data_IF_972645727515
#
_entry.id   IF_972645727515
#
_cell.length_a   1.000
_cell.length_b   1.000
_cell.length_c   1.000
_cell.angle_alpha   90.00
_cell.angle_beta   90.00
_cell.angle_gamma   90.00
#
_symmetry.space_group_name_H-M   'P 1'
#
loop_
_entity.id
_entity.type
_entity.pdbx_description
1 polymer ?
#
# COMPACT_ATOMS: atom_id res chain seq x y z
N UNK A 1 7.89 0.50 -27.36
CA UNK A 1 8.13 1.60 -28.28
C UNK A 1 8.40 2.43 -27.49
N UNK A 2 8.95 3.53 -28.84
CA UNK A 2 9.85 4.49 -29.12
C UNK A 2 9.65 6.14 -29.44
N UNK A 3 9.45 7.01 -29.15
CA UNK A 3 9.35 7.67 -29.46
C UNK A 3 10.42 9.10 -29.17
N UNK A 4 10.24 10.69 -29.36
CA UNK A 4 11.51 11.27 -29.13
C UNK A 4 11.06 11.65 -27.88
N UNK A 5 10.17 11.63 -26.82
CA UNK A 5 10.21 12.23 -25.60
C UNK A 5 10.21 10.48 -24.29
N UNK A 6 9.85 9.41 -24.86
CA UNK A 6 9.56 7.88 -23.79
C UNK A 6 10.21 6.89 -24.63
N UNK A 7 10.34 6.18 -23.80
CA UNK A 7 10.83 4.66 -24.17
C UNK A 7 10.09 4.05 -23.48
N UNK A 8 9.11 2.54 -23.68
CA UNK A 8 8.70 1.68 -23.47
C UNK A 8 9.19 0.46 -23.54
N UNK A 9 9.34 -0.43 -22.83
CA UNK A 9 9.96 -1.36 -22.77
C UNK A 9 9.26 -2.55 -21.76
N UNK A 10 8.67 -3.46 -22.55
CA UNK A 10 7.83 -4.72 -22.50
C UNK A 10 8.76 -6.01 -22.24
N UNK A 11 8.90 -7.11 -21.24
CA UNK A 11 8.95 -8.01 -20.91
C UNK A 11 8.63 -9.49 -20.83
N UNK A 12 7.59 -9.67 -21.88
CA UNK A 12 6.67 -10.51 -21.59
C UNK A 12 7.23 -12.03 -21.34
N UNK A 13 6.64 -12.69 -20.34
CA UNK A 13 6.58 -14.36 -20.29
C UNK A 13 5.26 -15.04 -20.28
N UNK A 14 4.97 -15.85 -21.35
CA UNK A 14 3.70 -16.49 -21.24
C UNK A 14 4.03 -17.83 -20.63
N UNK A 15 2.49 -18.15 -20.35
CA UNK A 15 2.94 -19.52 -19.35
C UNK A 15 3.18 -20.85 -20.62
N UNK A 16 4.06 -21.74 -20.57
CA UNK A 16 4.78 -22.82 -20.89
C UNK A 16 4.28 -23.92 -19.48
N UNK A 17 3.56 -24.82 -20.88
CA UNK A 17 2.31 -25.84 -19.75
C UNK A 17 3.54 -27.43 -19.97
N UNK A 18 4.73 -26.85 -20.70
CA UNK A 18 6.05 -28.26 -20.85
C UNK A 18 6.86 -27.38 -19.06
N UNK A 19 6.82 -26.52 -18.46
CA UNK A 19 7.63 -25.83 -17.72
C UNK A 19 7.01 -26.01 -16.25
N UNK A 20 7.03 -27.26 -15.46
CA UNK A 20 6.37 -27.16 -14.21
C UNK A 20 6.88 -26.06 -13.29
N UNK A 21 7.96 -25.01 -13.75
CA UNK A 21 8.23 -24.01 -12.67
C UNK A 21 7.43 -23.20 -12.88
N UNK A 22 6.43 -22.72 -14.22
CA UNK A 22 5.73 -21.68 -14.71
C UNK A 22 4.34 -22.01 -14.01
N UNK A 23 4.55 -21.15 -13.12
CA UNK A 23 3.05 -20.65 -12.98
C UNK A 23 1.64 -20.74 -14.08
N UNK A 24 1.08 -21.10 -14.21
CA UNK A 24 -0.28 -21.19 -15.21
C UNK A 24 -0.36 -19.37 -15.26
N UNK A 25 0.27 -18.81 -15.78
CA UNK A 25 0.06 -17.04 -15.88
C UNK A 25 0.73 -16.49 -16.96
N UNK A 26 0.48 -15.20 -17.72
CA UNK A 26 1.11 -14.66 -18.42
C UNK A 26 1.38 -13.21 -17.79
N UNK A 27 2.63 -13.24 -17.50
CA UNK A 27 3.32 -12.19 -16.92
C UNK A 27 4.35 -11.49 -17.77
N UNK A 28 3.24 -10.02 -18.16
CA UNK A 28 4.24 -8.84 -18.80
C UNK A 28 4.91 -8.09 -17.85
N UNK A 29 6.46 -7.47 -18.00
CA UNK A 29 6.56 -6.77 -16.86
C UNK A 29 7.28 -5.67 -17.51
N UNK A 30 6.70 -4.12 -17.56
CA UNK A 30 6.70 -3.06 -18.35
C UNK A 30 7.76 -1.90 -17.42
N UNK A 31 8.52 -1.36 -18.38
CA UNK A 31 8.75 -0.30 -17.76
C UNK A 31 9.10 1.12 -18.74
N UNK A 32 9.02 2.19 -18.38
CA UNK A 32 8.81 3.03 -19.20
C UNK A 32 9.81 4.77 -18.49
N UNK A 33 10.93 5.05 -19.47
CA UNK A 33 11.85 6.48 -19.28
C UNK A 33 11.10 7.58 -19.96
N UNK A 34 10.80 8.24 -19.21
CA UNK A 34 10.45 9.64 -19.61
C UNK A 34 11.99 10.84 -19.80
N UNK A 35 11.75 11.19 -20.81
CA UNK A 35 12.84 12.80 -21.07
C UNK A 35 12.69 13.69 -19.64
N UNK A 36 14.07 13.86 -19.25
CA UNK A 36 14.32 14.88 -18.11
C UNK A 36 13.47 14.63 -16.91
N UNK A 37 13.07 13.25 -16.92
CA UNK A 37 12.31 12.72 -15.27
C UNK A 37 13.48 12.33 -14.86
N UNK A 38 13.99 12.16 -13.74
CA UNK A 38 14.81 12.05 -12.45
C UNK A 38 14.09 10.29 -12.08
N UNK A 39 14.43 8.94 -13.18
CA UNK A 39 13.92 8.13 -12.31
C UNK A 39 13.19 7.41 -14.09
N UNK A 40 12.45 6.09 -13.60
CA UNK A 40 11.71 5.39 -14.64
C UNK A 40 10.49 4.84 -13.86
N UNK A 41 9.39 4.42 -14.41
CA UNK A 41 8.28 3.60 -13.94
C UNK A 41 8.26 2.59 -14.47
N UNK A 42 7.44 1.85 -13.60
CA UNK A 42 7.34 0.40 -13.85
C UNK A 42 6.29 -0.38 -13.44
N UNK A 43 5.95 -1.03 -14.54
CA UNK A 43 4.32 -1.66 -14.01
C UNK A 43 4.54 -3.35 -14.92
N UNK A 44 3.03 -4.50 -14.20
CA UNK A 44 2.92 -5.61 -14.59
C UNK A 44 1.69 -5.74 -14.69
N UNK A 45 1.51 -6.97 -15.69
CA UNK A 45 0.28 -7.12 -16.05
C UNK A 45 0.50 -8.80 -15.61
N UNK A 46 -0.51 -8.78 -15.32
CA UNK A 46 -0.22 -10.37 -14.80
C UNK A 46 -1.75 -11.03 -15.60
N UNK A 47 -2.05 -12.12 -16.14
CA UNK A 47 -2.70 -12.50 -16.93
C UNK A 47 -3.27 -14.35 -17.03
N UNK A 48 -4.20 -14.51 -17.21
CA UNK A 48 -4.52 -15.54 -16.86
C UNK A 48 -5.97 -16.22 -18.19
N UNK A 49 -5.98 -17.07 -19.29
CA UNK A 49 -6.76 -17.26 -20.28
C UNK A 49 -7.97 -18.16 -19.74
N UNK A 50 -9.17 -18.46 -20.55
CA UNK A 50 -9.93 -19.42 -19.47
C UNK A 50 -9.36 -20.55 -19.99
N UNK A 51 -9.80 -21.35 -19.41
CA UNK A 51 -9.30 -23.45 -18.98
C UNK A 51 -8.03 -23.30 -19.04
N UNK A 52 -7.56 -22.33 -17.91
CA UNK A 52 -6.39 -22.94 -17.46
C UNK A 52 -5.67 -23.43 -15.73
N UNK A 53 -5.57 -24.20 -15.67
CA UNK A 53 -5.73 -25.08 -14.33
C UNK A 53 -5.01 -23.75 -13.26
N UNK A 54 -5.79 -24.77 -12.49
CA UNK A 54 -5.45 -23.98 -10.80
C UNK A 54 -4.38 -23.66 -10.15
N UNK A 55 -4.31 -22.25 -9.63
CA UNK A 55 -3.13 -22.05 -8.91
C UNK A 55 -3.77 -20.83 -8.11
N UNK A 56 -2.86 -21.00 -6.88
CA UNK A 56 -2.53 -20.23 -5.68
C UNK A 56 -1.22 -19.51 -5.54
N UNK A 57 -1.45 -17.82 -6.14
CA UNK A 57 -0.32 -16.92 -5.89
C UNK A 57 -0.43 -16.31 -4.96
N UNK A 58 0.11 -16.46 -3.88
CA UNK A 58 0.19 -15.74 -2.74
C UNK A 58 1.28 -14.28 -2.37
N UNK A 59 1.83 -14.25 -2.95
CA UNK A 59 2.65 -12.52 -2.90
C UNK A 59 3.03 -12.42 -4.61
N UNK A 60 2.78 -10.75 -4.63
CA UNK A 60 3.39 -10.57 -6.06
C UNK A 60 3.86 -8.79 -5.82
N UNK A 61 4.80 -8.52 -6.22
CA UNK A 61 5.37 -7.55 -6.16
C UNK A 61 7.01 -7.20 -7.08
N UNK A 62 7.30 -5.85 -7.29
CA UNK A 62 8.41 -5.34 -7.34
C UNK A 62 9.96 -4.89 -6.13
N UNK A 63 10.69 -5.73 -6.72
CA UNK A 63 11.97 -5.46 -5.53
C UNK A 63 12.87 -5.00 -6.48
N UNK A 64 13.44 -3.92 -5.49
CA UNK A 64 14.78 -4.10 -6.22
C UNK A 64 15.91 -3.80 -4.49
N UNK A 65 17.02 -4.69 -5.43
CA UNK A 65 18.12 -4.95 -4.29
C UNK A 65 19.25 -4.04 -4.89
N UNK A 66 19.67 -2.99 -3.48
CA UNK A 66 20.38 -2.11 -4.04
C UNK A 66 21.48 -2.64 -3.43
N UNK A 67 22.86 -1.76 -3.77
CA UNK A 67 24.46 -1.73 -3.83
C UNK A 67 24.30 -1.69 -1.84
N UNK A 68 24.72 -2.57 -0.99
CA UNK A 68 24.13 -2.59 0.68
C UNK A 68 25.53 -1.56 0.75
N UNK A 69 26.91 -1.60 0.43
CA UNK A 69 27.72 -0.52 0.18
C UNK A 69 27.71 0.66 0.02
N UNK A 70 26.76 1.09 -0.77
CA UNK A 70 25.89 2.51 -1.21
C UNK A 70 24.84 3.07 0.03
N UNK A 71 24.28 1.86 -0.12
CA UNK A 71 22.62 2.37 0.80
C UNK A 71 22.74 1.93 1.78
N UNK A 72 22.55 2.50 3.32
CA UNK A 72 22.52 2.44 4.49
C UNK A 72 21.35 3.19 5.42
N UNK A 73 20.89 4.00 4.74
CA UNK A 73 20.33 4.77 5.84
C UNK A 73 18.68 4.33 4.50
N UNK A 74 17.56 4.43 5.69
CA UNK A 74 15.84 3.72 5.25
C UNK A 74 15.37 4.83 5.73
N UNK A 75 14.15 5.24 4.84
CA UNK A 75 13.59 5.98 5.28
C UNK A 75 12.09 5.61 3.96
N UNK A 76 10.95 5.31 5.52
CA UNK A 76 9.75 4.56 5.32
C UNK A 76 8.57 5.70 5.75
N UNK A 77 9.34 6.76 6.77
CA UNK A 77 7.71 7.51 7.30
C UNK A 77 8.43 9.18 7.55
N UNK A 78 8.01 9.39 8.02
CA UNK A 78 8.95 11.12 8.55
C UNK A 78 9.34 10.36 9.90
N UNK A 79 8.89 9.36 11.22
CA UNK A 79 8.99 8.92 12.05
C UNK A 79 10.25 7.75 12.03
N UNK A 80 9.84 7.17 10.58
CA UNK A 80 10.05 5.48 10.48
C UNK A 80 11.80 5.64 9.91
N UNK A 81 12.66 6.47 10.05
CA UNK A 81 13.79 6.53 9.12
C UNK A 81 15.10 6.33 9.99
N UNK A 82 16.01 5.28 9.61
CA UNK A 82 17.77 4.85 10.74
C UNK A 82 18.33 4.79 9.70
N UNK A 83 19.87 4.41 10.12
CA UNK A 83 20.75 3.57 9.40
C UNK A 83 19.82 2.19 9.76
N UNK A 84 20.08 1.54 8.80
CA UNK A 84 20.24 -0.18 8.98
C UNK A 84 21.19 -1.24 8.98
N UNK A 85 20.67 -1.79 9.60
CA UNK A 85 21.83 -3.20 9.69
C UNK A 85 22.17 -4.18 7.78
N UNK A 86 22.97 -4.39 7.98
CA UNK A 86 23.97 -5.13 6.79
C UNK A 86 23.12 -6.45 6.95
N UNK A 87 22.83 -7.21 5.82
CA UNK A 87 22.62 -8.54 5.50
C UNK A 87 23.92 -9.50 6.24
N UNK A 88 24.92 -9.25 6.57
CA UNK A 88 25.95 -10.12 7.11
C UNK A 88 26.18 -9.08 8.95
N UNK A 89 25.37 -8.39 8.73
CA UNK A 89 24.91 -8.44 10.57
C UNK A 89 23.93 -9.03 10.99
N UNK A 90 22.58 -9.44 10.00
CA UNK A 90 21.69 -10.20 10.40
C UNK A 90 22.25 -11.26 10.38
N UNK A 91 22.71 -11.82 9.77
CA UNK A 91 23.36 -13.56 9.70
C UNK A 91 24.72 -14.00 10.30
N UNK A 92 25.05 -12.61 11.53
CA UNK A 92 25.96 -12.67 12.43
C UNK A 92 25.00 -12.79 13.50
N UNK A 93 24.09 -12.04 13.61
CA UNK A 93 23.38 -12.12 14.60
C UNK A 93 22.71 -13.46 15.51
N UNK A 94 22.11 -13.52 16.46
CA UNK A 94 21.42 -14.30 17.24
C UNK A 94 19.99 -13.82 16.59
N UNK A 95 19.05 -15.69 16.03
CA UNK A 95 17.89 -15.35 15.20
C UNK A 95 17.14 -16.01 17.10
N UNK A 96 15.95 -15.54 17.08
CA UNK A 96 15.23 -15.23 18.21
C UNK A 96 14.09 -16.55 18.26
N UNK A 97 13.00 -16.41 18.57
CA UNK A 97 11.84 -17.19 18.67
C UNK A 97 11.53 -17.48 16.54
N UNK A 98 11.21 -15.96 16.32
CA UNK A 98 11.25 -16.39 15.04
C UNK A 98 12.21 -15.94 13.87
N UNK A 99 12.33 -16.70 12.91
CA UNK A 99 13.07 -16.61 12.02
C UNK A 99 13.22 -15.20 11.35
N UNK A 100 12.55 -14.12 11.38
CA UNK A 100 12.18 -13.10 10.99
C UNK A 100 13.01 -11.71 12.01
N UNK A 101 12.95 -12.10 13.22
CA UNK A 101 13.55 -11.48 14.67
C UNK A 101 14.67 -11.54 14.73
N UNK A 102 15.82 -10.81 14.32
CA UNK A 102 17.44 -11.12 15.04
C UNK A 102 17.78 -9.94 15.63
N UNK A 103 18.23 -11.03 17.00
CA UNK A 103 19.19 -9.80 17.18
C UNK A 103 20.45 -9.37 17.34
N UNK A 104 20.98 -8.28 17.13
CA UNK A 104 22.19 -7.89 16.25
C UNK A 104 23.59 -7.55 17.13
N UNK A 105 24.27 -7.90 16.53
CA UNK A 105 25.50 -7.84 17.42
C UNK A 105 27.10 -7.38 16.65
N UNK A 106 26.42 -6.17 15.76
CA UNK A 106 27.20 -5.63 14.48
C UNK A 106 28.31 -4.36 15.14
N UNK A 107 29.30 -4.35 14.84
CA UNK A 107 30.38 -3.37 15.15
C UNK A 107 29.71 -1.97 15.02
N UNK A 108 28.65 -1.26 14.30
CA UNK A 108 28.29 -0.51 14.26
C UNK A 108 27.46 0.22 15.65
N UNK A 109 28.06 0.68 16.83
CA UNK A 109 26.93 0.78 18.15
C UNK A 109 25.62 1.41 18.06
N UNK A 110 25.47 1.69 16.91
CA UNK A 110 24.13 2.55 16.70
C UNK A 110 22.74 1.68 16.16
N UNK A 111 23.20 0.22 16.62
CA UNK A 111 22.36 -0.99 15.83
C UNK A 111 22.59 -2.22 16.38
N UNK A 112 23.65 -2.03 17.81
CA UNK A 112 24.12 -3.23 18.29
C UNK A 112 23.12 -3.41 19.59
N UNK A 113 22.57 -4.60 19.74
CA UNK A 113 21.50 -5.11 21.25
C UNK A 113 20.34 -4.93 20.68
N UNK A 114 19.82 -4.19 19.20
CA UNK A 114 18.82 -3.88 18.78
C UNK A 114 17.75 -5.78 18.49
N UNK A 115 16.76 -5.66 18.44
CA UNK A 115 16.33 -6.50 17.43
C UNK A 115 15.79 -6.16 16.00
N UNK A 116 15.91 -6.89 15.01
CA UNK A 116 15.63 -6.58 13.90
C UNK A 116 14.43 -7.56 12.82
N UNK A 117 13.51 -7.05 12.49
CA UNK A 117 12.60 -7.71 11.69
C UNK A 117 11.76 -7.27 10.91
N UNK A 118 11.89 -7.78 9.65
CA UNK A 118 11.42 -6.73 8.30
C UNK A 118 9.91 -6.45 8.80
N UNK A 119 8.94 -6.87 9.50
CA UNK A 119 7.47 -6.63 9.31
C UNK A 119 7.81 -5.46 10.57
N UNK A 120 8.58 -4.92 11.10
CA UNK A 120 8.61 -3.37 11.66
C UNK A 120 8.55 -2.58 10.58
N UNK A 121 8.85 -2.67 9.62
CA UNK A 121 9.04 -1.57 8.28
C UNK A 121 7.78 -2.03 7.59
N UNK A 122 6.71 -2.70 7.86
CA UNK A 122 5.65 -2.64 7.15
C UNK A 122 4.65 -1.43 7.51
N UNK A 123 3.97 -0.69 5.99
CA UNK A 123 3.21 0.40 6.34
C UNK A 123 1.09 -0.63 5.75
N UNK A 124 0.96 0.34 6.15
CA UNK A 124 -1.15 0.32 5.39
C UNK A 124 -0.86 1.18 4.31
N UNK A 125 -1.81 0.58 3.71
CA UNK A 125 -1.68 0.73 2.20
C UNK A 125 -1.71 2.29 1.88
N UNK A 126 -2.89 3.05 2.45
CA UNK A 126 -3.06 4.88 2.82
C UNK A 126 -2.18 5.14 3.22
N UNK A 127 -0.89 4.61 3.76
CA UNK A 127 0.47 5.53 4.22
C UNK A 127 1.83 5.25 3.55
N UNK A 128 1.49 4.30 2.43
CA UNK A 128 2.81 4.02 1.77
C UNK A 128 2.39 4.28 0.47
N UNK A 129 3.17 5.67 0.52
CA UNK A 129 3.47 6.67 -0.78
C UNK A 129 4.37 6.89 -0.78
N UNK A 130 5.43 6.91 -0.38
CA UNK A 130 7.18 7.30 -0.47
C UNK A 130 8.03 6.48 0.08
N UNK A 131 8.54 5.69 0.18
CA UNK A 131 9.69 4.73 0.91
C UNK A 131 10.91 4.28 -0.07
N UNK A 132 12.26 4.53 0.75
CA UNK A 132 13.14 4.16 0.34
C UNK A 132 14.83 4.11 1.27
N UNK A 133 15.56 4.47 0.29
CA UNK A 133 16.85 4.59 0.67
C UNK A 133 17.74 5.85 0.32
N UNK A 134 18.77 6.56 1.30
CA UNK A 134 19.84 6.56 1.27
C UNK A 134 20.98 6.53 1.41
N UNK A 135 21.70 6.62 -0.31
CA UNK A 135 23.48 6.83 0.35
C UNK A 135 24.26 8.09 0.85
N UNK A 136 24.70 7.99 1.53
CA UNK A 136 25.86 9.16 2.08
C UNK A 136 26.85 9.31 1.02
N UNK A 137 27.61 8.17 0.44
CA UNK A 137 28.06 8.84 -0.89
C UNK A 137 28.13 7.55 -1.75
N UNK A 138 28.02 8.48 -3.54
CA UNK A 138 27.35 9.47 -3.44
C UNK A 138 26.38 10.18 -2.56
N UNK A 139 26.10 11.04 -2.15
CA UNK A 139 24.87 11.54 -1.60
C UNK A 139 23.50 11.40 -2.71
N UNK A 140 22.46 10.47 -2.81
CA UNK A 140 22.22 9.77 -3.66
C UNK A 140 20.83 9.54 -3.17
N UNK A 141 19.17 9.42 -3.30
CA UNK A 141 18.17 8.48 -3.06
C UNK A 141 18.06 7.63 -4.02
N UNK A 142 17.54 6.36 -3.81
CA UNK A 142 16.52 6.15 -4.57
C UNK A 142 15.04 5.72 -3.83
N UNK A 143 13.85 6.11 -4.31
CA UNK A 143 12.93 6.01 -3.85
C UNK A 143 11.99 5.22 -4.50
N UNK A 144 10.57 4.71 -4.09
CA UNK A 144 9.91 4.19 -4.53
C UNK A 144 8.26 5.10 -4.27
N UNK A 145 7.76 5.36 -5.17
CA UNK A 145 6.64 6.31 -5.15
C UNK A 145 5.42 5.63 -5.94
N UNK A 146 4.24 5.76 -4.88
CA UNK A 146 2.66 4.93 -5.64
C UNK A 146 1.73 5.77 -5.72
N UNK A 147 1.47 6.31 -6.69
CA UNK A 147 0.66 7.49 -6.61
C UNK A 147 -0.86 7.19 -6.73
N UNK A 148 -1.17 5.53 -6.32
CA UNK A 148 -2.79 5.09 -6.23
C UNK A 148 -2.60 4.27 -5.46
N UNK A 149 -3.54 3.48 -4.62
CA UNK A 149 -3.53 1.84 -4.30
C UNK A 149 -4.83 1.21 -5.15
N UNK A 150 -5.11 1.58 -6.46
CA UNK A 150 -6.36 1.12 -6.87
C UNK A 150 -6.39 -0.14 -7.57
N UNK A 151 -4.61 -0.74 -7.86
CA UNK A 151 -4.36 -2.01 -7.74
C UNK A 151 -3.88 -2.70 -6.75
N UNK A 152 -3.44 -2.62 -5.80
CA UNK A 152 -3.34 -3.33 -4.13
C UNK A 152 -4.84 -3.96 -4.02
N UNK A 153 -4.43 -4.29 -2.73
CA UNK A 153 -6.35 -5.24 -1.82
C UNK A 153 -6.02 -4.50 -0.83
N UNK A 154 -7.17 -5.58 -0.10
CA UNK A 154 -7.91 -4.93 1.35
C UNK A 154 -7.91 -4.17 1.85
N UNK A 155 -7.88 -3.09 0.63
CA UNK A 155 -8.33 -1.47 0.94
C UNK A 155 -7.34 -1.01 1.67
N UNK A 156 -7.85 0.54 2.64
CA UNK A 156 -6.46 1.47 2.92
C UNK A 156 -5.73 0.94 4.16
N UNK A 157 -6.54 0.13 5.02
CA UNK A 157 -5.82 -0.52 6.30
C UNK A 157 -5.06 -1.95 6.22
N UNK A 158 -4.93 -2.25 5.17
CA UNK A 158 -4.21 -3.46 4.61
C UNK A 158 -2.65 -3.16 4.81
N UNK A 159 -1.94 -3.83 5.51
CA UNK A 159 -0.36 -3.84 5.83
C UNK A 159 0.14 -4.70 5.11
N UNK A 160 1.17 -4.12 4.39
CA UNK A 160 2.48 -4.80 3.72
C UNK A 160 3.75 -3.85 3.87
N UNK A 161 4.60 -5.15 3.53
CA UNK A 161 6.49 -4.65 3.13
C UNK A 161 6.48 -3.59 2.57
N UNK A 162 7.63 -2.61 2.91
CA UNK A 162 8.28 -1.48 2.02
C UNK A 162 9.78 -1.45 1.87
N UNK A 163 10.62 -1.48 2.77
CA UNK A 163 12.26 -1.53 2.27
C UNK A 163 12.22 -2.10 3.93
N UNK A 164 13.48 -2.57 3.37
CA UNK A 164 14.00 -3.53 4.77
C UNK A 164 15.45 -4.06 4.48
N UNK A 165 15.93 -4.28 5.50
CA UNK A 165 17.54 -4.85 5.94
C UNK A 165 17.77 -5.80 4.06
N UNK A 166 18.94 -5.40 3.91
CA UNK A 166 19.82 -5.68 2.75
C UNK A 166 19.44 -5.18 1.93
N UNK A 167 19.67 -3.76 1.79
CA UNK A 167 18.61 -2.69 1.14
C UNK A 167 17.88 -3.07 -0.04
N UNK A 168 16.92 -3.48 0.27
CA UNK A 168 15.66 -4.22 -0.56
C UNK A 168 14.86 -2.93 -0.23
N UNK A 169 14.41 -2.73 -1.17
CA UNK A 169 13.37 -1.69 -1.60
C UNK A 169 11.85 -2.06 -2.35
N UNK A 170 10.69 -2.31 -2.27
CA UNK A 170 10.11 -3.12 -2.03
C UNK A 170 8.76 -2.36 -2.42
N UNK A 171 7.43 -2.95 -3.71
CA UNK A 171 6.23 -2.69 -3.99
C UNK A 171 5.42 -3.61 -3.73
N UNK A 172 4.66 -4.18 -2.58
CA UNK A 172 3.89 -5.34 -2.50
C UNK A 172 2.22 -5.11 -3.77
N UNK A 173 2.08 -5.83 -5.02
CA UNK A 173 0.89 -5.72 -5.37
C UNK A 173 -0.61 -6.49 -4.37
N UNK A 174 0.31 -7.97 -4.07
CA UNK A 174 -0.44 -8.34 -3.56
C UNK A 174 0.17 -9.23 -2.46
N UNK A 175 -0.47 -9.63 -0.88
CA UNK A 175 0.34 -10.58 -0.68
C UNK A 175 -0.65 -11.19 0.69
N UNK A 176 -0.41 -12.52 1.72
CA UNK A 176 -0.76 -13.07 2.27
C UNK A 176 -0.55 -12.49 3.74
N UNK A 177 0.59 -11.27 4.09
CA UNK A 177 0.82 -10.34 4.95
C UNK A 177 -0.28 -9.99 5.92
N UNK A 178 -0.44 -10.38 7.35
CA UNK A 178 -1.51 -9.73 8.13
C UNK A 178 -3.02 -9.74 7.84
N UNK A 179 -3.62 -11.04 6.79
CA UNK A 179 -4.61 -11.44 6.12
C UNK A 179 -4.94 -12.60 6.42
N UNK A 180 -3.53 -13.69 5.76
CA UNK A 180 -3.13 -14.58 5.73
C UNK A 180 -3.99 -15.76 4.00
N UNK A 181 -4.11 -16.89 3.85
CA UNK A 181 -4.16 -17.30 2.48
C UNK A 181 -5.43 -16.87 1.96
N UNK A 182 -6.26 -16.08 2.37
CA UNK A 182 -7.82 -15.52 2.24
C UNK A 182 -7.49 -14.44 1.11
N UNK A 183 -6.38 -14.11 1.59
CA UNK A 183 -5.70 -13.10 0.24
C UNK A 183 -5.05 -13.34 -0.65
N UNK A 184 -4.87 -14.40 -0.14
CA UNK A 184 -4.11 -15.13 -1.93
C UNK A 184 -4.68 -15.22 -3.27
N UNK A 185 -4.35 -15.04 -4.18
CA UNK A 185 -5.04 -15.23 -5.77
C UNK A 185 -4.99 -16.35 -6.04
N UNK A 186 -6.83 -17.07 -5.79
CA UNK A 186 -6.22 -18.26 -5.98
C UNK A 186 -7.71 -18.16 -7.11
N UNK A 187 -6.81 -19.23 -8.41
CA UNK A 187 -8.14 -19.28 -9.33
C UNK A 187 -8.18 -20.84 -9.52
N UNK A 188 -9.36 -20.81 -9.66
CA UNK A 188 -10.13 -22.35 -9.99
C UNK A 188 -10.81 -22.32 -11.48
N UNK A 189 -11.05 -24.04 -11.43
CA UNK A 189 -12.29 -24.04 -13.08
C UNK A 189 -11.67 -23.35 -14.07
N UNK A 190 -10.56 -22.86 -14.27
CA UNK A 190 -10.44 -22.22 -15.93
C UNK A 190 -10.69 -20.87 -15.61
N UNK A 191 -10.87 -20.29 -14.64
CA UNK A 191 -11.45 -18.63 -14.65
C UNK A 191 -10.20 -17.93 -15.39
N UNK A 192 -10.46 -17.13 -15.99
CA UNK A 192 -9.69 -16.26 -17.02
C UNK A 192 -9.78 -15.17 -16.19
N UNK A 193 -8.72 -13.92 -16.50
CA UNK A 193 -8.39 -12.96 -15.48
C UNK A 193 -7.43 -11.89 -15.95
N UNK A 194 -7.18 -10.71 -15.98
CA UNK A 194 -6.29 -9.76 -16.18
C UNK A 194 -6.12 -8.58 -15.10
N UNK A 195 -5.40 -8.42 -14.73
CA UNK A 195 -4.56 -7.04 -14.19
C UNK A 195 -3.69 -6.30 -14.38
N UNK A 196 -3.65 -5.25 -13.93
CA UNK A 196 -2.35 -4.34 -14.68
C UNK A 196 -2.20 -3.58 -12.88
N UNK A 197 -1.09 -3.91 -12.61
CA UNK A 197 -0.49 -3.29 -10.93
C UNK A 197 0.38 -2.43 -11.12
N UNK A 198 0.25 -0.78 -10.96
CA UNK A 198 1.28 0.00 -11.39
C UNK A 198 0.51 1.07 -11.94
N UNK A 199 1.34 2.20 -13.03
CA UNK A 199 2.38 2.58 -12.58
C UNK A 199 3.08 2.70 -11.19
N UNK A 200 3.82 2.31 -11.17
CA UNK A 200 4.59 2.76 -9.18
C UNK A 200 6.01 3.92 -10.16
N UNK A 201 6.56 4.68 -9.38
CA UNK A 201 7.76 5.34 -10.17
C UNK A 201 8.70 4.71 -8.90
N UNK A 202 9.89 4.69 -10.20
CA UNK A 202 11.41 4.47 -9.28
C UNK A 202 11.69 6.18 -9.53
N UNK A 203 11.79 7.02 -8.24
CA UNK A 203 12.59 8.36 -8.30
C UNK A 203 14.11 8.12 -7.84
N UNK A 204 14.64 8.69 -8.61
CA UNK A 204 16.49 9.19 -8.04
C UNK A 204 16.80 10.68 -8.01
N UNK A 205 16.89 10.71 -6.90
CA UNK A 205 17.60 12.59 -6.41
C UNK A 205 19.01 12.67 -5.97
N UNK A 206 20.01 13.54 -5.95
CA UNK A 206 21.22 13.93 -5.89
C UNK A 206 20.89 15.30 -5.34
N UNK A 207 22.27 15.05 -4.19
CA UNK A 207 22.43 16.47 -3.26
C UNK A 207 23.96 17.57 -4.11
N UNK A 208 23.41 18.63 -4.43
CA UNK A 208 24.59 19.11 -5.00
C UNK A 208 25.95 19.40 -4.01
N UNK A 209 26.57 19.69 -4.42
CA UNK A 209 28.28 19.78 -3.80
C UNK A 209 28.32 20.25 -2.40
N UNK A 210 27.15 21.52 -2.49
CA UNK A 210 26.83 22.61 -1.09
C UNK A 210 26.22 22.14 0.14
N UNK A 211 24.99 21.19 -0.35
CA UNK A 211 24.15 20.58 0.58
C UNK A 211 24.55 20.11 1.22
N UNK A 212 24.63 19.97 2.74
CA UNK A 212 25.36 18.62 3.37
C UNK A 212 24.34 18.02 3.99
N UNK A 213 22.59 18.24 3.96
CA UNK A 213 22.15 17.51 5.30
C UNK A 213 21.32 16.55 4.14
N UNK A 214 21.98 15.26 3.99
CA UNK A 214 21.17 14.50 3.49
C UNK A 214 20.11 13.74 3.70
N UNK A 215 19.37 14.37 4.78
CA UNK A 215 17.46 14.01 4.69
C UNK A 215 16.98 15.21 3.85
N UNK A 216 17.84 16.17 3.08
CA UNK A 216 16.82 17.02 2.42
C UNK A 216 16.66 15.91 1.08
N UNK A 217 17.30 15.31 0.55
CA UNK A 217 16.65 13.82 -0.22
C UNK A 217 15.49 13.34 0.13
N UNK A 218 14.89 12.90 1.28
CA UNK A 218 13.60 12.66 1.80
C UNK A 218 12.78 13.77 1.59
N UNK A 219 13.03 14.69 2.04
CA UNK A 219 12.09 15.96 1.63
C UNK A 219 11.27 16.43 0.14
N UNK A 220 12.76 15.79 -0.77
CA UNK A 220 12.65 16.33 -2.06
C UNK A 220 11.57 14.88 -2.63
N UNK A 221 12.15 13.82 -2.33
CA UNK A 221 11.09 12.95 -2.52
C UNK A 221 9.21 12.53 -2.34
N UNK A 222 9.81 13.47 -1.06
CA UNK A 222 8.12 13.56 -0.85
C UNK A 222 6.87 14.43 -1.57
N UNK A 223 8.05 15.93 -1.99
CA UNK A 223 7.49 16.37 -2.54
C UNK A 223 7.14 15.91 -4.47
N UNK A 224 8.23 15.57 -5.10
CA UNK A 224 7.88 14.45 -5.97
C UNK A 224 6.90 13.15 -6.30
N UNK A 225 6.34 12.59 -4.56
CA UNK A 225 5.21 11.82 -4.73
C UNK A 225 3.85 12.83 -4.57
N UNK A 226 4.01 13.61 -4.15
CA UNK A 226 2.67 15.30 -4.65
C UNK A 226 2.66 14.87 -6.04
N UNK A 227 3.63 15.34 -6.60
CA UNK A 227 3.60 16.08 -8.00
C UNK A 227 2.86 14.67 -8.84
N UNK A 228 3.93 13.13 -8.62
CA UNK A 228 3.10 12.10 -8.54
C UNK A 228 1.49 11.62 -8.58
N UNK A 229 1.39 12.23 -7.75
CA UNK A 229 -0.42 11.60 -6.97
C UNK A 229 -1.12 12.79 -7.91
N UNK A 230 -0.66 14.01 -8.19
CA UNK A 230 -1.64 14.67 -8.88
C UNK A 230 -1.71 14.50 -10.09
N UNK A 231 -0.79 13.84 -10.75
CA UNK A 231 -0.65 13.56 -12.27
C UNK A 231 -1.45 12.16 -12.65
N UNK A 232 -1.81 11.53 -11.74
CA UNK A 232 -2.65 10.04 -11.72
C UNK A 232 -3.94 10.52 -12.51
N UNK A 233 -3.97 10.23 -13.32
CA UNK A 233 -3.40 9.08 -13.91
C UNK A 233 -2.80 9.30 -14.64
N UNK A 234 -1.50 8.35 -15.40
CA UNK A 234 -0.42 8.54 -16.08
C UNK A 234 -0.90 8.70 -17.88
N UNK A 235 -0.93 9.82 -18.94
CA UNK A 235 -1.26 9.51 -19.69
C UNK A 235 -0.06 9.05 -21.25
N UNK A 236 1.01 8.70 -20.24
CA UNK A 236 2.11 8.16 -21.26
C UNK A 236 2.05 6.47 -21.47
N UNK A 237 1.71 5.44 -20.42
CA UNK A 237 1.87 4.24 -20.34
C UNK A 237 1.26 3.65 -21.51
N UNK A 238 1.36 2.77 -22.75
CA UNK A 238 1.18 2.42 -24.15
C UNK A 238 0.41 1.31 -24.54
N UNK A 239 0.33 0.11 -23.30
CA UNK A 239 -0.62 -0.65 -23.11
C UNK A 239 -2.18 0.05 -23.24
N UNK A 240 -2.61 -1.31 -23.98
CA UNK A 240 -4.53 -0.91 -24.09
C UNK A 240 -4.85 -1.57 -22.79
N UNK A 241 -4.69 -2.32 -22.10
CA UNK A 241 -5.24 -2.70 -20.42
C UNK A 241 -4.58 -1.57 -19.67
N UNK A 242 -3.83 -0.78 -19.38
CA UNK A 242 -4.37 0.50 -19.11
C UNK A 242 -4.89 1.76 -19.11
N UNK A 243 -6.35 2.05 -17.93
CA UNK A 243 -7.06 2.48 -18.04
C UNK A 243 -6.75 3.83 -18.06
N UNK A 244 -6.71 4.84 -19.18
CA UNK A 244 -6.65 6.03 -19.08
C UNK A 244 -7.03 7.24 -18.77
N UNK A 245 -6.86 8.14 -18.19
CA UNK A 245 -7.94 9.34 -17.58
C UNK A 245 -9.54 9.82 -18.32
N UNK A 246 -9.57 9.55 -19.59
CA UNK A 246 -10.52 10.04 -20.41
C UNK A 246 -11.22 8.60 -20.15
N UNK A 247 -11.04 7.02 -20.00
CA UNK A 247 -11.45 5.97 -20.17
C UNK A 247 -12.02 5.64 -18.73
N UNK A 248 -11.97 6.82 -17.44
CA UNK A 248 -12.04 6.36 -16.14
C UNK A 248 -13.24 7.24 -15.71
N UNK A 249 -14.12 6.90 -14.69
CA UNK A 249 -15.32 7.82 -13.68
C UNK A 249 -15.07 8.30 -13.08
N UNK A 250 -16.18 9.44 -12.38
CA UNK A 250 -15.90 9.76 -10.86
C UNK A 250 -17.09 9.37 -10.32
N UNK A 251 -16.89 9.28 -8.78
CA UNK A 251 -18.25 8.95 -8.12
C UNK A 251 -18.34 9.67 -7.01
N UNK A 252 -19.21 10.36 -6.68
CA UNK A 252 -19.50 11.59 -5.61
C UNK A 252 -20.75 11.59 -4.82
N UNK A 253 -20.44 11.91 -3.74
CA UNK A 253 -22.13 11.69 -2.54
C UNK A 253 -21.23 12.57 -1.38
N UNK A 254 -22.34 12.28 -0.44
CA UNK A 254 -22.67 12.77 0.65
C UNK A 254 -22.87 11.50 1.79
N UNK A 255 -22.16 11.27 2.64
CA UNK A 255 -22.46 10.52 3.85
C UNK A 255 -22.82 10.93 5.14
N UNK A 256 -23.68 10.69 5.55
CA UNK A 256 -24.30 11.08 7.12
C UNK A 256 -24.58 9.67 8.10
N UNK A 257 -24.16 9.97 9.04
CA UNK A 257 -24.59 9.01 9.94
C UNK A 257 -25.88 9.57 10.89
N UNK A 258 -26.44 8.25 11.30
CA UNK A 258 -28.11 7.96 11.91
C UNK A 258 -27.42 7.24 13.22
N UNK A 259 -27.72 7.83 14.56
CA UNK A 259 -27.11 7.09 15.57
C UNK A 259 -28.55 7.71 17.18
N UNK A 260 -29.47 7.14 16.82
CA UNK A 260 -30.58 7.80 17.95
C UNK A 260 -30.25 7.85 19.27
N UNK A 261 -29.27 7.03 19.52
CA UNK A 261 -28.52 6.50 21.29
C UNK A 261 -27.70 7.79 21.08
N UNK A 262 -27.12 8.44 20.24
CA UNK A 262 -26.17 9.57 20.37
C UNK A 262 -26.78 10.94 20.39
N UNK A 263 -27.45 11.19 18.92
CA UNK A 263 -28.30 11.99 18.64
C UNK A 263 -29.72 12.38 17.91
N UNK A 264 -30.65 13.45 17.73
CA UNK A 264 -31.85 12.76 17.13
C UNK A 264 -31.71 13.71 15.53
N UNK A 265 -30.56 14.31 15.47
CA UNK A 265 -30.56 14.49 14.06
C UNK A 265 -29.02 13.68 13.43
N UNK A 266 -29.09 13.80 12.26
CA UNK A 266 -28.16 13.39 11.29
C UNK A 266 -26.78 13.89 12.08
N UNK A 267 -25.70 13.07 11.81
CA UNK A 267 -24.14 13.46 12.20
C UNK A 267 -23.34 13.44 10.58
N UNK A 268 -22.51 14.46 10.82
CA UNK A 268 -21.83 14.79 9.86
C UNK A 268 -20.67 13.66 9.49
N UNK A 269 -20.82 12.37 8.80
CA UNK A 269 -19.55 11.28 8.79
C UNK A 269 -17.90 11.91 8.68
N UNK A 270 -17.27 12.69 9.33
CA UNK A 270 -16.38 13.49 9.29
C UNK A 270 -14.94 12.33 9.09
N UNK A 271 -14.28 12.44 8.18
CA UNK A 271 -12.86 11.11 7.95
C UNK A 271 -13.23 9.83 7.70
N UNK A 272 -14.65 9.55 7.02
CA UNK A 272 -14.61 8.30 6.85
C UNK A 272 -14.37 7.80 5.80
N UNK A 273 -13.51 6.55 5.64
CA UNK A 273 -13.29 6.12 4.46
C UNK A 273 -14.83 5.79 3.84
N UNK A 274 -14.38 5.84 2.54
CA UNK A 274 -15.29 5.54 1.91
C UNK A 274 -14.54 4.86 0.46
N UNK A 275 -15.19 3.70 -0.66
CA UNK A 275 -14.84 3.08 -1.30
C UNK A 275 -15.47 2.48 -2.57
N UNK A 276 -15.17 2.53 -3.60
CA UNK A 276 -15.81 0.98 -4.41
C UNK A 276 -14.45 -0.38 -4.45
N UNK A 277 -15.40 -1.24 -4.69
CA UNK A 277 -14.80 -2.35 -4.14
C UNK A 277 -15.65 -3.16 -5.38
N UNK A 278 -15.16 -5.11 -5.21
CA UNK A 278 -16.10 -6.00 -6.17
C UNK A 278 -17.30 -5.64 -5.35
N UNK A 279 -18.48 -5.70 -5.97
CA UNK A 279 -19.90 -6.64 -5.67
C UNK A 279 -19.43 -7.63 -4.68
N UNK A 280 -20.07 -7.80 -3.56
CA UNK A 280 -19.99 -8.93 -2.28
C UNK A 280 -20.70 -8.10 -1.43
N UNK A 281 -20.25 -8.78 -0.14
CA UNK A 281 -21.24 -8.81 1.10
C UNK A 281 -20.48 -7.75 2.21
N UNK A 282 -21.35 -6.90 3.03
CA UNK A 282 -21.12 -6.07 3.89
C UNK A 282 -19.56 -6.26 4.51
N UNK A 283 -18.55 -5.67 4.30
CA UNK A 283 -17.04 -5.56 5.05
C UNK A 283 -16.52 -6.93 3.85
N UNK A 284 -16.43 -7.45 3.00
CA UNK A 284 -16.10 -7.69 1.76
C UNK A 284 -15.23 -7.37 0.78
N UNK A 285 -15.02 -6.13 1.09
CA UNK A 285 -13.86 -5.44 0.33
C UNK A 285 -12.41 -5.56 0.75
N UNK A 286 -12.77 -5.96 2.26
CA UNK A 286 -11.27 -6.38 3.22
C UNK A 286 -10.96 -7.42 3.03
N UNK A 287 -11.24 -8.46 1.82
CA UNK A 287 -10.91 -9.85 1.43
C UNK A 287 -10.75 -9.49 -0.08
N UNK A 288 -11.09 -8.51 -0.52
CA UNK A 288 -11.05 -8.66 -1.95
C UNK A 288 -9.46 -8.17 -2.29
N UNK A 289 -9.29 -9.28 -3.00
CA UNK A 289 -7.82 -9.68 -3.77
C UNK A 289 -7.96 -9.06 -5.38
N UNK A 290 -8.59 -10.05 -6.19
CA UNK A 290 -8.80 -10.01 -7.66
C UNK A 290 -9.26 -8.48 -8.73
N UNK A 291 -9.89 -7.97 -8.05
CA UNK A 291 -10.68 -6.75 -8.90
C UNK A 291 -9.98 -5.33 -8.28
N UNK A 292 -10.05 -4.16 -8.84
CA UNK A 292 -9.28 -3.00 -8.22
C UNK A 292 -10.29 -2.62 -7.42
N UNK A 293 -9.80 -1.57 -6.21
CA UNK A 293 -10.42 -0.83 -5.54
C UNK A 293 -10.13 0.54 -5.18
N UNK A 294 -11.36 1.61 -5.09
CA UNK A 294 -10.66 3.03 -4.94
C UNK A 294 -11.49 3.58 -3.51
N UNK A 295 -10.75 4.47 -2.87
CA UNK A 295 -10.61 4.66 -1.60
C UNK A 295 -10.76 6.56 -1.42
N UNK A 296 -11.35 6.85 -0.66
CA UNK A 296 -10.92 8.08 -0.23
C UNK A 296 -11.60 8.90 0.74
N UNK A 297 -11.19 9.94 1.65
CA UNK A 297 -11.96 10.22 2.75
C UNK A 297 -13.34 11.13 2.57
N UNK A 298 -14.03 11.27 3.46
CA UNK A 298 -15.01 12.08 3.56
C UNK A 298 -14.62 13.90 4.10
N UNK A 299 -15.16 14.54 3.50
CA UNK A 299 -14.52 15.85 4.51
C UNK A 299 -15.50 16.20 5.68
N UNK A 300 -15.17 17.41 6.30
CA UNK A 300 -15.82 17.54 7.68
C UNK A 300 -17.41 17.85 7.60
N UNK A 301 -18.09 18.05 6.37
CA UNK A 301 -19.56 17.97 6.33
C UNK A 301 -20.06 16.88 5.66
N UNK A 302 -18.75 15.70 5.57
CA UNK A 302 -19.36 14.69 5.09
C UNK A 302 -19.40 14.30 3.52
N UNK A 303 -19.18 14.84 2.78
CA UNK A 303 -18.81 14.60 1.60
C UNK A 303 -17.57 13.89 0.76
N UNK A 304 -17.83 13.38 -0.31
CA UNK A 304 -17.01 12.06 -0.93
C UNK A 304 -16.85 12.51 -2.21
N UNK A 305 -15.41 12.41 -3.24
CA UNK A 305 -15.51 12.32 -4.35
C UNK A 305 -14.30 11.57 -4.59
N UNK A 306 -14.48 10.50 -5.45
CA UNK A 306 -13.71 9.40 -5.84
C UNK A 306 -13.25 9.33 -7.06
N UNK A 307 -12.33 9.69 -7.55
CA UNK A 307 -11.69 9.98 -8.69
C UNK A 307 -11.24 8.85 -9.19
N UNK A 308 -10.66 8.70 -11.06
CA UNK A 308 -10.12 7.82 -11.57
C UNK A 308 -10.66 6.88 -11.54
N UNK A 309 -11.97 6.06 -11.23
CA UNK A 309 -12.28 4.97 -11.04
C UNK A 309 -12.39 3.99 -12.70
N UNK A 310 -11.84 3.48 -12.80
CA UNK A 310 -12.07 2.33 -14.10
C UNK A 310 -13.28 2.04 -14.13
N UNK A 311 -13.93 1.60 -15.64
CA UNK A 311 -15.06 1.42 -15.60
C UNK A 311 -15.35 -0.03 -15.24
N UNK A 312 -16.52 -0.22 -14.73
CA UNK A 312 -17.00 -1.45 -13.90
C UNK A 312 -18.26 -1.77 -12.81
N UNK A 313 -18.67 -2.45 -12.63
CA UNK A 313 -19.87 -2.78 -11.55
C UNK A 313 -18.74 -2.65 -10.19
N UNK A 314 -19.32 -1.95 -9.42
CA UNK A 314 -18.95 -1.66 -8.02
C UNK A 314 -20.21 -2.27 -6.80
N UNK A 315 -19.84 -2.18 -5.65
CA UNK A 315 -20.36 -2.07 -4.51
C UNK A 315 -19.58 -1.00 -3.65
N UNK A 316 -20.32 -0.16 -2.94
CA UNK A 316 -19.86 1.41 -2.20
C UNK A 316 -20.23 0.85 -1.09
N UNK A 317 -18.30 0.28 -0.21
CA UNK A 317 -18.13 0.30 1.31
C UNK A 317 -17.79 1.69 1.59
N UNK A 318 -18.47 1.81 3.14
CA UNK A 318 -18.00 2.39 4.10
C UNK A 318 -17.77 2.13 5.28
N UNK A 319 -16.78 3.16 5.93
CA UNK A 319 -16.42 2.58 7.10
C UNK A 319 -16.25 4.08 8.24
N UNK A 320 -16.56 4.44 9.18
CA UNK A 320 -16.26 5.71 10.20
C UNK A 320 -15.95 5.63 11.25
N UNK A 321 -14.48 6.09 11.50
CA UNK A 321 -13.81 6.14 12.76
C UNK A 321 -14.51 6.51 13.88
N UNK A 322 -14.93 6.17 14.67
CA UNK A 322 -15.80 6.42 15.96
C UNK A 322 -17.43 5.44 15.91
N UNK A 323 -17.41 5.20 14.84
CA UNK A 323 -18.55 4.33 14.81
C UNK A 323 -18.58 2.80 14.21
N UNK A 324 -19.17 1.99 15.13
CA UNK A 324 -19.09 0.15 14.73
C UNK A 324 -19.48 -0.12 13.73
N UNK A 325 -18.93 -1.16 13.16
CA UNK A 325 -19.76 -1.45 11.58
C UNK A 325 -19.01 -1.23 10.42
N UNK A 326 -19.56 -1.49 9.20
CA UNK A 326 -19.09 -1.51 8.07
C UNK A 326 -20.39 -1.20 7.28
N UNK A 327 -20.29 -0.04 6.67
CA UNK A 327 -21.51 0.73 5.84
C UNK A 327 -21.37 -0.42 4.14
N UNK A 328 -22.41 -0.66 3.61
CA UNK A 328 -22.56 -1.09 2.44
C UNK A 328 -23.87 -0.56 1.78
N UNK A 329 -23.71 0.38 0.54
CA UNK A 329 -24.87 0.91 -0.27
C UNK A 329 -25.98 0.11 -1.18
N UNK A 330 -26.56 -0.68 -0.85
CA UNK A 330 -27.63 -1.59 -1.40
C UNK A 330 -27.72 -1.62 -2.90
N UNK A 331 -27.93 -0.29 -3.99
CA UNK A 331 -27.74 -0.31 -4.81
C UNK A 331 -25.99 -0.77 -5.64
N UNK A 332 -25.55 -1.05 -6.63
CA UNK A 332 -24.48 -1.18 -7.44
C UNK A 332 -24.24 0.20 -8.01
N UNK A 333 -23.20 0.53 -8.06
CA UNK A 333 -22.53 1.94 -8.44
C UNK A 333 -21.43 1.21 -9.89
N UNK A 334 -22.81 1.28 -11.14
CA UNK A 334 -21.73 1.04 -12.12
C UNK A 334 -21.01 2.40 -12.88
N UNK A 335 -19.90 2.41 -13.28
CA UNK A 335 -19.34 3.09 -14.30
C UNK A 335 -18.75 2.99 -15.57
N UNK A 336 -19.02 3.87 -16.38
CA UNK A 336 -18.61 4.27 -17.85
C UNK A 336 -17.80 5.17 -17.93
N UNK A 337 -16.76 5.09 -19.02
CA UNK A 337 -15.88 6.10 -19.14
C UNK A 337 -16.13 7.40 -19.40
N UNK A 338 -15.83 8.21 -19.00
CA UNK A 338 -15.81 9.70 -19.03
C UNK A 338 -17.14 10.09 -17.92
N UNK A 339 -17.92 8.78 -17.16
CA UNK A 339 -19.31 8.99 -16.48
C UNK A 339 -19.16 9.53 -14.88
N UNK A 340 -19.76 10.64 -14.54
CA UNK A 340 -19.44 11.55 -13.54
C UNK A 340 -21.01 11.19 -12.53
N UNK A 341 -21.16 10.13 -11.94
CA UNK A 341 -22.36 9.44 -10.92
C UNK A 341 -21.91 10.18 -9.65
N UNK A 342 -23.62 10.81 -9.29
CA UNK A 342 -23.97 11.47 -8.10
C UNK A 342 -24.64 10.26 -7.71
N UNK A 343 -24.22 9.88 -6.17
CA UNK A 343 -24.83 9.31 -4.74
C UNK A 343 -25.54 10.36 -4.26
N UNK A 344 -26.76 10.55 -4.00
CA UNK A 344 -27.57 11.70 -3.04
C UNK A 344 -26.95 11.72 -1.59
N UNK A 345 -27.57 11.54 -1.19
CA UNK A 345 -27.36 11.68 0.65
C UNK A 345 -27.19 10.25 1.19
N UNK A 346 -26.29 9.96 1.50
CA UNK A 346 -25.87 8.29 1.80
C UNK A 346 -26.33 8.43 3.58
N UNK A 347 -27.25 7.47 3.84
CA UNK A 347 -27.26 7.27 5.34
C UNK A 347 -26.73 5.83 5.94
N UNK A 348 -25.72 5.96 7.25
CA UNK A 348 -25.18 5.26 7.47
C UNK A 348 -25.94 4.93 8.86
N UNK A 349 -27.12 3.77 9.10
CA UNK A 349 -27.55 3.64 10.56
C UNK A 349 -26.94 2.70 11.28
N UNK A 350 -26.09 3.40 12.59
CA UNK A 350 -25.35 1.93 13.40
C UNK A 350 -26.49 1.28 13.69
N UNK A 351 -25.57 0.10 13.73
CA UNK A 351 -25.85 -0.69 14.70
C UNK A 351 -26.00 -0.89 15.97
N UNK A 352 -26.54 0.02 16.61
CA UNK A 352 -26.34 0.15 17.89
C UNK A 352 -28.02 -0.66 18.31
N UNK A 353 -28.24 -1.50 19.32
CA UNK A 353 -29.24 -1.95 19.89
C UNK A 353 -29.32 -1.24 21.30
N UNK A 354 -29.01 -0.04 21.78
CA UNK A 354 -29.01 0.73 22.64
C UNK A 354 -27.87 1.66 23.14
N UNK A 355 -28.00 2.45 24.10
CA UNK A 355 -27.23 3.42 24.67
C UNK A 355 -25.97 3.14 25.19
N UNK A 356 -24.71 3.30 24.93
CA UNK A 356 -23.56 2.51 25.17
C UNK A 356 -23.47 3.18 27.23
N UNK A 357 -23.33 1.78 27.71
CA UNK A 357 -23.28 1.90 29.11
C UNK A 357 -21.33 1.89 29.34
N UNK A 358 -20.48 1.69 28.77
CA UNK A 358 -19.06 1.70 29.09
C UNK A 358 -18.69 0.84 26.93
N UNK A 359 -17.67 1.60 27.44
CA UNK A 359 -16.76 1.06 25.90
C UNK A 359 -15.44 1.20 26.02
N UNK A 360 -14.68 0.17 25.99
CA UNK A 360 -13.35 -0.62 25.50
C UNK A 360 -12.61 -0.17 24.35
N UNK A 361 -12.04 1.08 24.21
CA UNK A 361 -11.61 1.55 22.86
C UNK A 361 -12.48 2.43 21.89
N UNK A 362 -11.75 3.04 20.77
CA UNK A 362 -12.36 3.84 20.02
C UNK A 362 -12.76 2.85 18.66
N UNK A 363 -13.77 2.25 17.89
CA UNK A 363 -13.71 1.55 16.41
C UNK A 363 -13.74 2.55 15.47
N UNK A 364 -12.03 2.87 15.32
CA UNK A 364 -11.49 3.30 14.35
C UNK A 364 -10.45 2.53 13.78
N UNK A 365 -10.55 1.23 13.85
CA UNK A 365 -9.37 -0.07 13.30
C UNK A 365 -8.36 -0.09 13.94
N UNK A 366 -7.76 0.82 14.95
CA UNK A 366 -6.48 1.14 15.39
C UNK A 366 -6.21 0.56 16.59
N UNK A 367 -4.96 0.35 17.06
CA UNK A 367 -5.04 0.01 18.64
C UNK A 367 -4.31 1.22 19.71
N UNK A 368 -4.19 2.48 18.88
CA UNK A 368 -3.55 3.57 19.14
C UNK A 368 -4.05 4.10 20.47
N UNK A 369 -5.05 3.77 21.28
CA UNK A 369 -5.10 4.08 22.91
C UNK A 369 -4.82 3.02 23.81
N UNK A 370 -4.45 1.85 23.16
CA UNK A 370 -4.56 0.71 24.09
C UNK A 370 -2.64 0.71 24.75
N UNK A 371 -2.74 0.52 26.29
CA UNK A 371 -1.40 0.19 26.95
C UNK A 371 -0.62 -0.58 26.43
N UNK A 372 0.69 -0.08 25.51
CA UNK A 372 1.49 -1.06 24.91
C UNK A 372 2.75 -1.20 26.01
N UNK A 373 3.11 -2.12 26.74
CA UNK A 373 4.19 -2.11 27.51
C UNK A 373 5.42 -2.50 26.89
N UNK A 374 6.55 -1.82 27.61
CA UNK A 374 7.82 -1.59 27.47
C UNK A 374 8.36 -3.02 26.94
N UNK A 375 8.85 -2.80 25.90
CA UNK A 375 9.80 -3.95 25.54
C UNK A 375 10.88 -4.21 26.42
N UNK A 376 11.38 -5.43 26.51
CA UNK A 376 12.43 -5.55 27.10
C UNK A 376 14.18 -4.95 26.81
N UNK A 377 14.58 -4.23 27.81
CA UNK A 377 15.42 -3.12 27.23
C UNK A 377 16.76 -4.20 26.80
N UNK A 378 16.93 -5.15 26.49
CA UNK A 378 17.83 -6.36 26.26
C UNK A 378 16.79 -6.55 24.29
N UNK A 379 15.99 -6.05 24.30
CA UNK A 379 15.22 -6.76 23.01
C UNK A 379 15.00 -5.18 22.45
N UNK A 380 14.98 -4.28 22.54
CA UNK A 380 14.69 -2.69 21.71
C UNK A 380 15.09 -2.54 21.03
N UNK A 381 14.41 -2.52 19.74
CA UNK A 381 14.75 -1.37 18.69
C UNK A 381 14.11 0.03 18.26
N UNK A 382 15.00 1.02 18.63
CA UNK A 382 15.44 2.24 18.85
C UNK A 382 14.41 2.96 18.37
N UNK A 383 14.23 2.89 16.74
CA UNK A 383 13.23 3.48 16.14
C UNK A 383 12.00 3.62 16.56
N UNK A 384 11.58 2.88 17.15
CA UNK A 384 9.76 3.38 17.85
C UNK A 384 9.91 3.23 19.51
N UNK A 385 10.91 3.47 19.83
CA UNK A 385 11.11 4.28 21.59
C UNK A 385 11.03 5.69 21.34
N UNK A 386 11.36 6.05 20.42
CA UNK A 386 11.80 7.72 20.11
C UNK A 386 10.40 8.08 20.15
N UNK A 387 9.19 7.51 19.07
CA UNK A 387 8.11 7.98 18.47
C UNK A 387 7.26 7.10 19.34
N UNK A 388 6.67 7.70 20.27
CA UNK A 388 5.46 7.11 21.48
C UNK A 388 4.42 6.07 20.11
N UNK A 389 3.99 7.14 19.33
CA UNK A 389 2.87 6.55 18.20
C UNK A 389 3.06 5.31 17.90
N UNK A 390 4.20 5.08 17.28
CA UNK A 390 4.62 3.43 16.69
C UNK A 390 4.96 2.62 17.97
N UNK A 391 4.85 2.63 19.01
CA UNK A 391 5.09 1.50 19.87
C UNK A 391 5.05 0.50 20.26
N UNK A 392 3.50 -0.17 19.71
CA UNK A 392 3.10 -1.18 19.17
C UNK A 392 3.98 -2.00 17.92
N UNK A 393 4.40 -1.62 17.57
CA UNK A 393 5.16 -2.24 16.45
C UNK A 393 6.19 -2.94 17.67
N UNK A 394 6.58 -2.61 18.35
CA UNK A 394 7.94 -3.48 18.94
C UNK A 394 6.95 -4.96 19.40
N UNK A 395 5.76 -4.79 20.02
CA UNK A 395 5.31 -6.06 20.83
C UNK A 395 5.05 -7.27 19.69
N UNK A 396 5.02 -6.59 18.61
CA UNK A 396 4.61 -7.68 17.60
C UNK A 396 6.09 -9.12 17.57
N UNK A 397 6.79 -8.98 18.05
CA UNK A 397 7.92 -10.13 17.67
C UNK A 397 7.85 -10.82 19.13
N UNK A 398 7.31 -10.45 20.22
CA UNK A 398 7.11 -11.46 21.21
C UNK A 398 6.21 -12.21 21.89
N UNK A 399 5.04 -12.16 20.20
CA UNK A 399 3.73 -13.23 20.82
C UNK A 399 3.99 -14.29 19.80
#
# INVERSE_FOLDING_TARGET
MEDENQVELSFTRTWDSLNASHLSMNIDKRFIILRGISGFYCYGILERLEGWPDIDVYQGRIVFKLKEKLFQYMAISDERQRIMPTAHDREMGQKLDYPEAVLLNPTNSFIKGEVDDKYQYSCDNKNNWVHGWISPNPRTGFWMITPTDEFRMGGPVKQDLTSHTGPVNMNMFFSTHYGGEILGLKFRDGEPWRKVFGPVFVYLNSLSADEQDTLTLWTDAKEQMFIETENWPYSFPLSEDFARADQRGTVSGRLLVRDGYVSQSLITANSAYIGLAAPGDVGSWQIENKAYQFWTQTDSEGYFLIKNVIPGNYSLYAWIPGYIGDYMYDPFIIVTPGSRKRVETLIYDTPRNGPTLWEIGIPDRTAAEFFIPDAQPRLLNQLYVVNNQERFRQIWIMG
#
